data_IF_454798925006
#
_entry.id   IF_454798925006
#
_cell.length_a   1.000
_cell.length_b   1.000
_cell.length_c   1.000
_cell.angle_alpha   90.00
_cell.angle_beta   90.00
_cell.angle_gamma   90.00
#
_symmetry.space_group_name_H-M   'P 1'
#
loop_
_entity.id
_entity.type
_entity.pdbx_description
1 polymer ?
#
# COMPACT_ATOMS: atom_id res chain seq x y z
N UNK A 1 22.13 21.80 -25.19
CA UNK A 1 20.60 22.68 -24.32
C UNK A 1 20.22 21.90 -23.33
N UNK A 2 20.06 22.61 -22.19
CA UNK A 2 20.11 21.88 -20.35
C UNK A 2 19.28 20.58 -20.22
N UNK A 3 19.72 19.74 -20.18
CA UNK A 3 18.93 18.36 -19.90
C UNK A 3 18.25 18.31 -18.48
N UNK A 4 19.18 19.49 -17.71
CA UNK A 4 18.49 19.25 -15.96
C UNK A 4 17.23 20.29 -16.09
N UNK A 5 17.23 21.04 -16.72
CA UNK A 5 15.47 21.61 -16.24
C UNK A 5 14.47 21.23 -16.78
N UNK A 6 14.75 20.11 -17.36
CA UNK A 6 13.68 19.02 -17.64
C UNK A 6 13.55 18.50 -16.82
N UNK A 7 14.35 17.32 -15.97
CA UNK A 7 14.21 16.49 -14.39
C UNK A 7 13.24 16.97 -13.65
N UNK A 8 14.03 18.44 -13.35
CA UNK A 8 13.29 18.84 -11.89
C UNK A 8 11.79 19.30 -12.53
N UNK A 9 11.45 19.76 -13.27
CA UNK A 9 9.67 19.59 -14.11
C UNK A 9 9.02 17.95 -13.42
N UNK A 10 9.55 16.91 -14.44
CA UNK A 10 9.36 15.85 -13.85
C UNK A 10 9.32 15.24 -12.89
N UNK A 11 10.30 15.42 -12.02
CA UNK A 11 10.31 15.03 -10.26
C UNK A 11 9.13 15.75 -9.64
N UNK A 12 8.38 16.97 -10.20
CA UNK A 12 7.48 17.63 -9.50
C UNK A 12 6.53 17.19 -9.94
N UNK A 13 5.85 17.17 -10.82
CA UNK A 13 5.14 16.05 -11.67
C UNK A 13 4.83 14.76 -11.32
N UNK A 14 5.70 13.91 -10.78
CA UNK A 14 5.72 12.47 -10.34
C UNK A 14 5.33 12.35 -8.77
N UNK A 15 5.87 13.52 -7.85
CA UNK A 15 5.79 13.53 -6.35
C UNK A 15 4.76 13.91 -6.16
N UNK A 16 3.73 15.20 -7.00
CA UNK A 16 3.13 15.84 -6.30
C UNK A 16 1.97 15.35 -5.44
N UNK A 17 2.24 15.65 -3.70
CA UNK A 17 0.83 14.98 -3.22
C UNK A 17 -0.67 15.11 -3.74
N UNK A 18 -0.56 15.78 -4.18
CA UNK A 18 -2.34 16.27 -4.55
C UNK A 18 -2.67 15.17 -5.91
N UNK A 19 -1.65 14.45 -6.19
CA UNK A 19 -1.73 13.32 -7.69
C UNK A 19 -1.70 12.32 -6.85
N UNK A 20 -0.93 12.18 -5.71
CA UNK A 20 -1.31 10.69 -5.07
C UNK A 20 -2.28 10.58 -4.20
N UNK A 21 -3.05 11.79 -3.73
CA UNK A 21 -3.97 11.64 -3.13
C UNK A 21 -5.55 11.40 -3.96
N UNK A 22 -5.33 11.62 -4.94
CA UNK A 22 -6.48 11.41 -6.65
C UNK A 22 -6.16 10.26 -6.55
N UNK A 23 -5.20 9.72 -6.87
CA UNK A 23 -4.99 8.12 -7.09
C UNK A 23 -5.93 6.87 -6.13
N UNK A 24 -5.47 7.36 -4.86
CA UNK A 24 -5.90 6.78 -3.83
C UNK A 24 -7.59 6.82 -3.76
N UNK A 25 -8.05 8.33 -4.23
CA UNK A 25 -9.36 8.72 -3.73
C UNK A 25 -10.26 8.30 -5.20
N UNK A 26 -9.81 7.59 -5.81
CA UNK A 26 -10.09 7.12 -7.44
C UNK A 26 -10.39 5.60 -6.82
N UNK A 27 -9.22 5.28 -6.05
CA UNK A 27 -9.42 3.18 -5.64
C UNK A 27 -10.95 3.36 -5.01
N UNK A 28 -10.77 4.22 -3.56
CA UNK A 28 -12.18 4.58 -2.90
C UNK A 28 -13.35 4.73 -3.49
N UNK A 29 -13.47 5.13 -5.01
CA UNK A 29 -14.63 5.20 -5.91
C UNK A 29 -14.90 4.24 -6.84
N UNK A 30 -14.27 3.12 -7.20
CA UNK A 30 -13.83 1.98 -8.04
C UNK A 30 -13.95 0.37 -7.22
N UNK A 31 -14.24 0.47 -6.08
CA UNK A 31 -13.86 -1.04 -5.24
C UNK A 31 -13.03 -1.73 -6.86
N UNK A 32 -12.07 -1.14 -7.45
CA UNK A 32 -11.20 -1.63 -7.72
C UNK A 32 -9.67 -1.50 -7.35
N UNK A 33 -9.06 -2.42 -7.45
CA UNK A 33 -7.38 -2.58 -7.14
C UNK A 33 -6.98 -1.55 -8.36
N UNK A 34 -7.04 -0.09 -8.13
CA UNK A 34 -6.13 0.68 -8.84
C UNK A 34 -4.87 1.44 -8.45
N UNK A 35 -4.11 -0.34 -7.76
CA UNK A 35 -2.88 -0.09 -7.20
C UNK A 35 -1.63 0.26 -8.42
N UNK A 36 -2.04 0.04 -9.72
CA UNK A 36 -1.13 0.29 -11.06
C UNK A 36 -0.47 0.83 -11.37
N UNK A 37 -0.72 2.01 -10.52
CA UNK A 37 0.08 3.56 -10.60
C UNK A 37 1.20 3.94 -9.80
N UNK A 38 1.39 3.36 -8.72
CA UNK A 38 1.89 4.03 -7.30
C UNK A 38 3.59 4.28 -7.69
N UNK A 39 3.74 5.55 -7.88
CA UNK A 39 5.45 5.91 -8.19
C UNK A 39 5.94 4.76 -7.89
N UNK A 40 7.35 4.70 -9.07
CA UNK A 40 8.18 3.67 -9.02
C UNK A 40 9.57 4.28 -9.04
N UNK A 41 9.46 5.75 -8.24
CA UNK A 41 10.48 6.56 -8.22
C UNK A 41 12.31 6.52 -9.40
N UNK A 42 13.02 6.48 -8.53
CA UNK A 42 14.43 6.17 -9.13
C UNK A 42 14.99 4.94 -10.17
N UNK A 43 13.98 4.26 -10.01
CA UNK A 43 14.57 2.68 -9.68
C UNK A 43 14.03 1.72 -10.86
N UNK A 44 12.69 2.87 -12.37
CA UNK A 44 12.21 2.55 -13.57
C UNK A 44 13.55 2.54 -14.26
N UNK A 45 14.58 2.82 -14.25
CA UNK A 45 15.94 2.77 -15.29
C UNK A 45 16.27 1.25 -15.28
N UNK A 46 16.37 1.06 -13.88
CA UNK A 46 17.46 -0.37 -13.55
C UNK A 46 15.86 -1.36 -13.35
N UNK A 47 14.59 -1.02 -13.25
CA UNK A 47 13.59 -1.95 -13.45
C UNK A 47 13.40 -2.29 -15.15
N UNK A 48 13.56 -1.54 -16.19
CA UNK A 48 13.69 -1.71 -17.65
C UNK A 48 14.88 -2.89 -17.94
N UNK A 49 15.56 -2.90 -17.40
CA UNK A 49 16.37 -3.72 -17.69
C UNK A 49 16.43 -5.18 -17.42
N UNK A 50 15.14 -5.57 -16.76
CA UNK A 50 14.53 -6.75 -16.39
C UNK A 50 13.19 -6.71 -16.09
N UNK A 51 12.16 -6.55 -17.18
CA UNK A 51 10.70 -6.43 -18.16
C UNK A 51 9.70 -7.79 -16.79
N UNK A 52 10.44 -8.66 -16.73
CA UNK A 52 10.06 -10.21 -16.06
C UNK A 52 9.87 -9.63 -14.92
N UNK A 53 10.96 -9.24 -14.07
CA UNK A 53 11.15 -9.02 -12.79
C UNK A 53 9.85 -7.67 -12.19
N UNK A 54 10.04 -6.85 -12.88
CA UNK A 54 9.35 -6.10 -12.81
C UNK A 54 7.53 -6.05 -12.83
N UNK A 55 7.11 -7.31 -14.01
CA UNK A 55 6.23 -7.52 -13.61
C UNK A 55 5.74 -8.32 -12.39
N UNK A 56 7.01 -9.37 -12.09
CA UNK A 56 6.96 -9.88 -10.69
C UNK A 56 6.54 -9.38 -9.54
N UNK A 57 7.74 -7.68 -9.49
CA UNK A 57 7.39 -7.03 -8.06
C UNK A 57 5.85 -6.61 -8.34
N UNK A 58 5.25 -5.67 -9.56
CA UNK A 58 4.38 -5.36 -9.57
C UNK A 58 3.30 -6.29 -9.09
N UNK A 59 2.74 -7.39 -9.81
CA UNK A 59 1.82 -8.52 -9.19
C UNK A 59 1.71 -8.89 -7.22
N UNK A 60 3.23 -9.29 -7.20
CA UNK A 60 3.67 -9.25 -5.84
C UNK A 60 2.85 -8.27 -4.84
N UNK A 61 3.33 -6.51 -5.16
CA UNK A 61 2.47 -5.71 -4.74
C UNK A 61 1.14 -5.63 -4.88
N UNK A 62 0.42 -5.79 -5.37
CA UNK A 62 -1.01 -5.93 -6.22
C UNK A 62 -1.81 -6.72 -5.08
N UNK A 63 -0.72 -8.03 -4.98
CA UNK A 63 -1.26 -9.41 -4.27
C UNK A 63 -1.42 -8.78 -2.73
N UNK A 64 -0.33 -8.05 -1.92
CA UNK A 64 0.26 -7.54 -0.73
C UNK A 64 -1.20 -6.68 -0.23
N UNK A 65 -1.32 -5.64 -1.10
CA UNK A 65 -2.25 -4.80 -0.76
C UNK A 65 -3.70 -5.47 -0.84
N UNK A 66 -3.99 -6.08 -1.92
CA UNK A 66 -5.49 -7.00 -1.60
C UNK A 66 -5.52 -7.93 -0.70
N UNK A 67 -4.23 -8.37 0.18
CA UNK A 67 -4.27 -9.51 1.50
C UNK A 67 -4.73 -8.44 2.67
N UNK A 68 -3.84 -7.28 2.68
CA UNK A 68 -3.72 -6.47 3.95
C UNK A 68 -5.45 -5.76 4.20
N UNK A 69 -6.20 -5.56 2.88
CA UNK A 69 -7.73 -5.29 2.81
C UNK A 69 -7.88 -6.39 3.12
N UNK A 70 -8.21 -7.47 2.58
CA UNK A 70 -9.20 -8.50 3.63
C UNK A 70 -8.90 -8.73 5.05
N UNK A 71 -7.14 -9.12 5.20
CA UNK A 71 -6.85 -8.98 6.44
C UNK A 71 -8.04 -8.23 7.46
N UNK A 72 -7.95 -6.61 7.28
CA UNK A 72 -8.41 -5.43 8.05
C UNK A 72 -10.05 -5.61 7.85
N UNK A 73 -10.34 -6.10 6.84
CA UNK A 73 -11.64 -6.53 6.71
C UNK A 73 -12.08 -8.05 8.11
N UNK A 74 -11.60 -8.53 7.61
CA UNK A 74 -12.08 -10.10 8.43
C UNK A 74 -11.71 -9.66 9.90
N UNK A 75 -10.78 -8.41 10.32
CA UNK A 75 -10.61 -8.11 11.64
C UNK A 75 -12.18 -6.92 12.74
N UNK A 76 -12.63 -6.47 11.01
CA UNK A 76 -14.54 -5.48 11.68
C UNK A 76 -13.89 -5.02 12.74
N UNK A 77 -13.11 -3.54 11.84
CA UNK A 77 -12.86 -2.46 12.55
C UNK A 77 -14.27 -1.21 12.79
N UNK A 78 -15.49 -1.37 12.05
CA UNK A 78 -16.09 -0.86 11.71
C UNK A 78 -16.15 0.55 11.27
N UNK A 79 -16.24 1.71 12.22
CA UNK A 79 -15.81 2.44 11.60
C UNK A 79 -14.21 3.13 11.19
N UNK A 80 -13.27 2.57 12.14
CA UNK A 80 -11.93 2.61 12.33
C UNK A 80 -11.49 2.04 10.33
N UNK A 81 -11.58 0.79 10.03
CA UNK A 81 -11.49 0.17 9.05
C UNK A 81 -10.67 0.68 7.51
N UNK A 82 -11.47 2.36 7.49
CA UNK A 82 -10.92 2.77 6.34
C UNK A 82 -9.43 3.27 6.39
N UNK A 83 -9.88 4.20 8.17
CA UNK A 83 -8.55 4.75 7.96
C UNK A 83 -7.42 4.37 8.39
N UNK A 84 -7.32 2.77 9.13
CA UNK A 84 -6.50 1.68 9.20
C UNK A 84 -6.13 1.04 7.88
N UNK A 85 -7.22 0.72 6.84
CA UNK A 85 -6.30 1.02 5.56
C UNK A 85 -5.42 1.27 5.02
N UNK A 86 -5.59 2.85 4.98
CA UNK A 86 -4.95 3.73 4.38
C UNK A 86 -3.37 3.91 5.36
N UNK A 87 -3.42 3.81 6.36
CA UNK A 87 -2.37 3.63 6.92
C UNK A 87 -1.69 2.23 7.19
N UNK A 88 -2.19 1.36 6.73
CA UNK A 88 -1.34 0.00 6.49
C UNK A 88 -0.69 0.06 4.93
N UNK A 89 -1.54 0.56 4.01
CA UNK A 89 -1.07 0.82 2.65
C UNK A 89 0.08 1.57 2.37
N UNK A 90 0.05 2.66 3.29
CA UNK A 90 1.28 3.81 3.54
C UNK A 90 2.50 3.10 4.34
N UNK A 91 2.28 2.45 5.83
CA UNK A 91 3.50 1.54 5.90
C UNK A 91 4.40 0.40 4.97
N UNK A 92 3.34 -0.48 4.22
CA UNK A 92 3.75 -1.56 3.36
C UNK A 92 4.01 -0.90 2.54
N UNK A 93 4.14 0.65 1.81
CA UNK A 93 4.96 0.93 0.86
C UNK A 93 6.08 1.58 1.31
N UNK A 94 6.60 2.32 2.60
CA UNK A 94 7.21 1.96 3.15
C UNK A 94 8.58 1.22 3.24
N UNK A 95 7.93 0.08 3.69
CA UNK A 95 8.68 -1.07 3.90
C UNK A 95 9.02 -1.69 2.44
N UNK A 96 8.35 -1.44 1.74
CA UNK A 96 9.04 -1.86 0.24
C UNK A 96 9.55 -1.28 -0.51
N UNK A 97 9.50 0.21 -0.20
CA UNK A 97 10.97 1.47 -0.58
C UNK A 97 12.19 1.06 0.22
N UNK A 98 12.46 0.56 1.21
CA UNK A 98 13.23 0.04 2.03
C UNK A 98 13.42 -0.75 2.94
N UNK A 99 13.49 -2.08 2.32
CA UNK A 99 13.16 -3.55 3.02
C UNK A 99 14.77 -3.95 3.89
N UNK A 100 13.97 -4.08 5.22
CA UNK A 100 15.21 -4.72 5.83
C UNK A 100 15.74 -5.81 5.19
N UNK A 101 17.14 -6.33 5.86
CA UNK A 101 17.47 -7.51 4.90
C UNK A 101 16.65 -8.74 4.90
N UNK A 102 16.08 -9.06 6.09
CA UNK A 102 15.65 -10.50 5.95
C UNK A 102 14.32 -9.91 5.31
N UNK A 103 13.56 -8.89 5.23
CA UNK A 103 12.65 -8.85 4.19
C UNK A 103 12.89 -8.78 2.86
N UNK A 104 13.90 -8.57 2.38
CA UNK A 104 14.81 -8.22 1.20
C UNK A 104 14.94 -9.77 1.13
N UNK A 105 15.68 -10.77 1.68
CA UNK A 105 15.48 -11.99 1.37
C UNK A 105 14.39 -12.68 1.16
N UNK A 106 13.58 -12.55 1.80
CA UNK A 106 11.85 -13.43 1.66
C UNK A 106 11.31 -12.55 0.41
N UNK A 107 11.40 -11.62 -0.03
CA UNK A 107 10.91 -10.87 -1.08
C UNK A 107 11.77 -11.74 -2.68
N UNK A 108 13.04 -11.65 -2.06
CA UNK A 108 13.89 -12.28 -3.06
C UNK A 108 13.65 -13.80 -3.99
N UNK A 109 13.57 -14.43 -2.72
CA UNK A 109 12.92 -15.62 -2.37
C UNK A 109 11.15 -16.19 -3.41
N UNK A 110 10.49 -14.82 -2.92
CA UNK A 110 9.19 -15.24 -3.79
C UNK A 110 9.05 -15.01 -5.24
N UNK A 111 10.21 -13.59 -5.49
CA UNK A 111 9.82 -13.52 -6.64
C UNK A 111 10.97 -14.08 -8.18
N UNK A 112 11.77 -15.29 -7.22
CA UNK A 112 12.25 -16.35 -7.99
C UNK A 112 11.01 -17.55 -8.16
N UNK A 113 10.13 -17.56 -7.57
CA UNK A 113 9.59 -18.48 -8.12
C UNK A 113 8.49 -18.37 -8.94
N UNK A 114 8.89 -18.96 -10.09
CA UNK A 114 7.82 -18.57 -11.44
C UNK A 114 6.46 -19.34 -10.88
N UNK A 115 6.40 -20.37 -10.94
CA UNK A 115 5.12 -20.45 -10.06
C UNK A 115 3.82 -19.81 -10.10
N UNK A 116 4.36 -18.85 -9.10
CA UNK A 116 3.21 -17.94 -8.51
C UNK A 116 3.38 -16.59 -9.17
N UNK A 117 3.69 -16.58 -10.45
CA UNK A 117 3.41 -15.83 -11.27
C UNK A 117 2.71 -15.89 -12.63
N UNK A 118 2.27 -17.54 -12.97
CA UNK A 118 2.37 -17.86 -14.61
C UNK A 118 0.73 -17.58 -14.98
N UNK A 119 -0.68 -16.91 -14.61
CA UNK A 119 -1.69 -17.28 -15.32
C UNK A 119 -2.36 -15.79 -14.75
N UNK A 120 -2.49 -15.72 -13.15
CA UNK A 120 -3.02 -14.38 -12.80
C UNK A 120 -2.57 -13.54 -12.56
N UNK A 121 -3.65 -11.84 -12.25
CA UNK A 121 -3.34 -11.43 -12.21
C UNK A 121 -2.76 -10.67 -10.94
N UNK A 122 -2.76 -11.95 -9.65
CA UNK A 122 -2.71 -11.82 -8.71
C UNK A 122 -2.18 -13.03 -8.26
N UNK A 123 -0.94 -13.37 -7.07
CA UNK A 123 -0.67 -14.26 -6.25
C UNK A 123 -1.79 -14.70 -5.18
N UNK A 124 -2.15 -15.94 -5.85
CA UNK A 124 -3.77 -16.44 -5.05
C UNK A 124 -3.30 -16.62 -3.46
N UNK A 125 -1.87 -17.44 -3.02
CA UNK A 125 -1.84 -18.05 -2.14
C UNK A 125 -1.75 -17.08 -0.56
N UNK A 126 -3.27 -17.23 -0.46
CA UNK A 126 -3.22 -16.32 1.29
C UNK A 126 -2.11 -16.34 2.04
N UNK A 127 -1.74 -17.82 2.23
CA UNK A 127 -1.04 -18.12 3.46
C UNK A 127 0.63 -17.66 3.23
N UNK A 128 0.86 -17.48 1.79
CA UNK A 128 2.31 -17.05 1.87
C UNK A 128 2.22 -15.06 1.85
N UNK A 129 1.00 -14.80 1.41
CA UNK A 129 0.81 -13.12 1.11
C UNK A 129 1.18 -12.68 2.93
N UNK A 130 -0.25 -13.46 3.91
CA UNK A 130 -0.19 -13.03 5.56
C UNK A 130 1.64 -13.07 5.66
N UNK A 131 1.96 -14.62 5.49
CA UNK A 131 3.53 -14.53 6.32
C UNK A 131 4.35 -13.45 5.32
N UNK A 132 4.74 -13.02 4.37
CA UNK A 132 5.41 -11.95 3.81
C UNK A 132 4.93 -10.74 4.38
N UNK A 133 3.41 -10.46 4.70
CA UNK A 133 3.42 -8.95 5.57
C UNK A 133 3.64 -9.45 6.75
N UNK A 134 3.64 -10.02 7.28
CA UNK A 134 3.82 -9.90 9.02
C UNK A 134 5.61 -9.89 8.97
N UNK A 135 6.23 -10.67 7.63
CA UNK A 135 7.99 -9.99 7.98
C UNK A 135 8.10 -8.61 7.47
N UNK A 136 7.49 -7.80 6.51
CA UNK A 136 7.54 -6.57 5.22
C UNK A 136 7.26 -5.69 6.73
N UNK A 137 6.23 -5.91 7.18
CA UNK A 137 5.38 -4.75 8.55
C UNK A 137 6.16 -5.35 9.74
N UNK A 138 6.50 -4.19 10.26
CA UNK A 138 6.99 -3.91 12.04
C UNK A 138 5.95 -4.00 12.98
N UNK A 139 6.08 -4.20 14.09
CA UNK A 139 4.97 -4.22 14.69
C UNK A 139 4.94 -2.79 15.53
N UNK A 140 5.65 -1.51 15.35
CA UNK A 140 5.22 -0.64 15.51
C UNK A 140 5.00 -0.03 14.31
N UNK A 141 4.08 -0.82 13.24
CA UNK A 141 3.14 -0.23 11.86
C UNK A 141 1.87 -0.90 12.36
N UNK A 142 1.82 -2.02 12.56
CA UNK A 142 0.63 -2.68 13.53
C UNK A 142 0.51 -1.96 14.38
N UNK A 143 0.84 -1.16 15.25
CA UNK A 143 0.42 -0.31 16.05
C UNK A 143 -0.04 0.82 15.80
N UNK A 144 0.95 1.83 15.16
CA UNK A 144 0.25 2.87 13.93
C UNK A 144 -1.06 2.33 13.46
N UNK A 145 -1.48 1.51 12.79
CA UNK A 145 -2.63 0.85 12.26
C UNK A 145 -3.91 0.95 13.30
N UNK A 146 -3.20 0.66 14.29
CA UNK A 146 -4.56 0.19 15.67
C UNK A 146 -5.07 1.67 15.83
N UNK A 147 -3.92 2.47 16.40
CA UNK A 147 -3.86 3.47 16.83
C UNK A 147 -4.34 4.56 15.80
N UNK A 148 -4.59 4.69 14.57
CA UNK A 148 -5.55 5.25 13.19
C UNK A 148 -6.61 4.39 13.65
N UNK A 149 -6.97 3.59 13.87
CA UNK A 149 -8.24 2.59 13.66
C UNK A 149 -9.25 3.16 14.93
N UNK A 150 -8.69 3.18 15.92
CA UNK A 150 -9.14 3.89 17.33
C UNK A 150 -9.12 4.96 17.15
N UNK A 151 -8.83 6.18 17.08
CA UNK A 151 -8.56 7.32 16.53
C UNK A 151 -10.25 7.56 15.91
N UNK A 152 -10.22 6.84 14.74
CA UNK A 152 -11.50 7.70 13.78
C UNK A 152 -12.83 7.12 14.56
N UNK A 153 -12.69 5.89 15.31
CA UNK A 153 -14.05 5.39 16.45
C UNK A 153 -14.00 6.66 17.39
N UNK A 154 -12.63 6.98 18.00
CA UNK A 154 -13.16 8.58 19.16
C UNK A 154 -13.51 9.13 18.58
N UNK A 155 -13.04 9.84 17.60
CA UNK A 155 -13.74 10.63 16.80
C UNK A 155 -15.21 11.34 16.73
N UNK A 156 -15.20 9.77 15.53
CA UNK A 156 -16.70 9.80 15.86
C UNK A 156 -17.63 9.70 16.67
N UNK A 157 -17.33 9.37 17.85
CA UNK A 157 -18.26 9.36 19.21
C UNK A 157 -18.46 10.71 19.86
N UNK A 158 -16.92 11.71 19.86
CA UNK A 158 -17.19 12.74 20.14
C UNK A 158 -18.12 13.86 18.63
N UNK A 159 -17.87 13.43 17.93
CA UNK A 159 -18.80 14.23 17.01
C UNK A 159 -20.54 13.61 17.28
N UNK A 160 -20.85 12.60 17.51
CA UNK A 160 -22.46 12.51 18.18
C UNK A 160 -22.61 13.17 19.10
N UNK A 161 -21.98 13.19 19.88
CA UNK A 161 -22.26 13.35 21.21
C UNK A 161 -22.35 15.86 21.12
N UNK A 162 -21.69 16.30 20.49
CA UNK A 162 -21.48 17.31 19.76
C UNK A 162 -22.58 17.77 18.80
N UNK A 163 -23.02 17.00 18.09
CA UNK A 163 -24.43 17.43 17.05
C UNK A 163 -25.61 17.13 17.93
N UNK A 164 -25.72 16.00 18.98
CA UNK A 164 -26.82 15.91 20.28
C UNK A 164 -27.08 17.36 21.11
N UNK A 165 -25.60 17.72 21.39
CA UNK A 165 -26.21 18.72 21.80
C UNK A 165 -26.35 20.55 21.46
N UNK A 166 -25.77 20.15 20.61
CA UNK A 166 -26.62 21.68 19.46
C UNK A 166 -27.94 21.41 19.31
N UNK A 167 -28.53 20.21 19.06
CA UNK A 167 -29.97 19.70 18.24
C UNK A 167 -31.27 19.27 19.52
N UNK A 168 -30.62 20.26 21.04
CA UNK A 168 -31.46 20.00 21.93
C UNK A 168 -31.44 21.53 22.83
#
# INVERSE_FOLDING_TARGET
MNNNQNVAAAIDLLFNPASLQAAIQIEDESDCDVTAGLDWGLVIPALLQNPGMFGRMTQLRVSLNRELRLLLKEWNLGIGEKTALEVAQKCLIQRLQLPQPVALSALEEILKQDKLYNVEEFISNRDLLKSLLSILLLDSDWEEIAIAAANSVREQVIYQVGINQISA
#
